data_IF_148398611293
#
_entry.id   IF_148398611293
#
_cell.length_a   1.000
_cell.length_b   1.000
_cell.length_c   1.000
_cell.angle_alpha   90.00
_cell.angle_beta   90.00
_cell.angle_gamma   90.00
#
_symmetry.space_group_name_H-M   'P 1'
#
loop_
_entity.id
_entity.type
_entity.pdbx_description
1 polymer ?
#
# COMPACT_ATOMS: atom_id res chain seq x y z
N UNK A 1 -55.90 -26.26 40.15
CA UNK A 1 -54.49 -25.81 40.73
C UNK A 1 -54.04 -25.50 39.38
N UNK A 2 -54.10 -24.65 39.13
CA UNK A 2 -53.54 -24.06 38.01
C UNK A 2 -52.04 -23.31 37.77
N UNK A 3 -50.99 -24.30 36.90
CA UNK A 3 -49.74 -23.69 36.80
C UNK A 3 -49.63 -22.91 35.63
N UNK A 4 -49.26 -21.75 35.86
CA UNK A 4 -48.63 -20.80 34.70
C UNK A 4 -47.33 -20.59 34.46
N UNK A 5 -47.02 -21.35 32.94
CA UNK A 5 -45.74 -21.23 32.15
C UNK A 5 -45.35 -19.55 32.49
N UNK A 6 -44.33 -19.63 32.57
CA UNK A 6 -43.55 -18.40 32.70
C UNK A 6 -42.55 -18.20 30.79
N UNK A 7 -42.82 -17.98 29.95
CA UNK A 7 -42.40 -17.27 28.96
C UNK A 7 -41.38 -16.63 28.61
N UNK A 8 -39.57 -16.94 28.85
CA UNK A 8 -38.92 -16.00 28.71
C UNK A 8 -38.86 -15.42 27.59
N UNK A 9 -39.01 -14.36 27.30
CA UNK A 9 -38.47 -13.97 25.80
C UNK A 9 -37.52 -13.02 26.43
N UNK A 10 -36.04 -13.72 25.56
CA UNK A 10 -34.79 -13.16 25.57
C UNK A 10 -34.97 -12.04 24.61
N UNK A 11 -35.09 -10.90 24.92
CA UNK A 11 -34.48 -9.52 24.28
C UNK A 11 -32.58 -9.85 24.13
N UNK A 12 -32.14 -10.35 22.70
CA UNK A 12 -31.36 -9.37 21.92
C UNK A 12 -30.84 -8.37 21.70
N UNK A 13 -30.82 -7.54 22.36
CA UNK A 13 -30.21 -6.06 21.59
C UNK A 13 -28.87 -6.22 20.89
N UNK A 14 -29.58 -5.98 19.63
CA UNK A 14 -28.37 -5.62 18.92
C UNK A 14 -27.25 -4.54 19.07
N UNK A 15 -26.43 -4.11 19.68
CA UNK A 15 -25.57 -3.25 19.60
C UNK A 15 -24.98 -3.05 18.26
N UNK A 16 -25.84 -1.89 17.41
CA UNK A 16 -25.43 -1.52 16.38
C UNK A 16 -24.16 -0.11 16.97
N UNK A 17 -22.90 -0.38 16.87
CA UNK A 17 -22.01 0.63 16.76
C UNK A 17 -22.31 1.76 15.98
N UNK A 18 -22.70 2.59 16.18
CA UNK A 18 -22.41 3.81 15.32
C UNK A 18 -21.00 4.32 15.12
N UNK A 19 -20.61 4.29 14.18
CA UNK A 19 -19.58 5.36 13.39
C UNK A 19 -19.58 6.50 14.27
N UNK A 20 -18.60 6.54 15.72
CA UNK A 20 -18.79 7.76 15.83
C UNK A 20 -17.50 8.40 15.90
N UNK A 21 -17.91 9.69 16.05
CA UNK A 21 -16.83 10.72 15.60
C UNK A 21 -15.68 10.41 17.23
N UNK A 22 -15.22 9.51 16.76
CA UNK A 22 -13.67 9.29 18.22
C UNK A 22 -12.90 10.42 17.98
N UNK A 23 -12.65 11.08 18.87
CA UNK A 23 -11.12 11.83 19.39
C UNK A 23 -9.88 10.94 19.34
N UNK A 24 -9.83 10.44 18.08
CA UNK A 24 -8.65 8.97 18.19
C UNK A 24 -7.53 9.45 18.05
N UNK A 25 -6.52 10.35 19.24
CA UNK A 25 -5.06 9.94 19.44
C UNK A 25 -5.11 8.90 18.87
N UNK A 26 -4.09 7.95 18.11
CA UNK A 26 -3.41 6.96 18.66
C UNK A 26 -2.44 7.16 19.13
N UNK A 27 -2.82 6.81 20.35
CA UNK A 27 -1.77 6.11 21.63
C UNK A 27 -0.70 5.38 21.07
N UNK A 28 0.67 5.77 20.98
CA UNK A 28 1.88 5.25 20.80
C UNK A 28 1.73 3.92 21.57
N UNK A 29 1.18 3.03 20.64
CA UNK A 29 1.30 1.48 20.87
C UNK A 29 2.94 1.22 21.21
N UNK A 30 3.24 0.71 22.68
CA UNK A 30 4.84 0.05 22.09
C UNK A 30 4.93 -1.43 21.24
N UNK A 31 5.61 -0.92 20.41
CA UNK A 31 6.01 -2.34 20.19
C UNK A 31 6.14 -3.56 20.67
N UNK A 32 4.92 -4.46 20.15
CA UNK A 32 4.83 -6.22 20.51
C UNK A 32 6.03 -6.56 20.70
N UNK A 33 6.62 -6.63 21.56
CA UNK A 33 7.90 -7.35 21.44
C UNK A 33 8.06 -8.54 21.21
N UNK A 34 8.61 -9.38 19.62
CA UNK A 34 8.98 -10.68 19.83
C UNK A 34 8.41 -11.47 18.12
N UNK A 35 6.99 -10.36 17.53
CA UNK A 35 6.57 -10.92 16.71
C UNK A 35 6.70 -10.49 14.72
N UNK A 36 7.60 -11.18 14.70
CA UNK A 36 8.03 -10.55 12.96
C UNK A 36 6.74 -10.67 12.46
N UNK A 37 6.69 -9.92 11.16
CA UNK A 37 5.78 -9.62 10.27
C UNK A 37 5.57 -10.89 9.28
N UNK A 38 4.41 -11.29 8.70
CA UNK A 38 4.37 -12.17 8.01
C UNK A 38 4.76 -11.94 6.74
N UNK A 39 5.53 -12.92 6.02
CA UNK A 39 5.58 -13.07 4.54
C UNK A 39 4.74 -13.34 3.81
N UNK A 40 4.60 -12.89 2.01
CA UNK A 40 3.72 -13.61 1.40
C UNK A 40 5.04 -13.77 0.16
N UNK A 41 4.96 -15.27 -0.83
CA UNK A 41 5.67 -15.00 -1.85
C UNK A 41 4.87 -13.65 -3.02
N UNK A 42 6.25 -12.82 -3.02
CA UNK A 42 6.05 -12.31 -4.65
C UNK A 42 6.28 -12.88 -5.97
N UNK A 43 7.11 -13.46 -5.89
CA UNK A 43 8.02 -14.11 -7.26
C UNK A 43 8.79 -14.88 -7.12
N UNK A 44 8.98 -16.32 -7.62
CA UNK A 44 10.13 -17.03 -7.93
C UNK A 44 10.65 -17.25 -6.02
N UNK A 45 12.04 -16.71 -5.64
CA UNK A 45 12.35 -17.47 -4.24
C UNK A 45 12.02 -16.10 -3.56
N UNK A 46 11.55 -14.95 -4.02
CA UNK A 46 11.38 -13.73 -2.82
C UNK A 46 9.90 -13.91 -2.37
N UNK A 47 10.38 -13.23 -1.18
CA UNK A 47 8.94 -13.41 -0.21
C UNK A 47 9.14 -11.79 0.23
N UNK A 48 7.79 -10.96 0.58
CA UNK A 48 7.60 -9.77 0.89
C UNK A 48 7.00 -9.61 2.24
N UNK A 49 7.49 -9.01 3.38
CA UNK A 49 6.49 -8.72 4.51
C UNK A 49 5.23 -8.28 4.28
N UNK A 50 4.37 -8.51 5.00
CA UNK A 50 2.84 -7.57 4.17
C UNK A 50 2.18 -6.41 4.36
N UNK A 51 3.49 -5.83 5.36
CA UNK A 51 3.25 -4.90 5.39
C UNK A 51 4.77 -4.19 4.90
N UNK A 52 4.65 -3.36 3.52
CA UNK A 52 5.68 -2.49 3.25
C UNK A 52 6.02 -1.16 3.38
N UNK A 53 7.40 -0.54 3.48
CA UNK A 53 7.67 0.69 3.88
C UNK A 53 7.74 1.65 2.62
N UNK A 54 6.74 2.82 2.83
CA UNK A 54 6.67 3.80 2.15
C UNK A 54 7.49 5.46 2.19
N UNK A 55 8.82 5.29 1.49
CA UNK A 55 9.33 5.90 1.79
C UNK A 55 9.06 7.76 1.79
N UNK A 56 7.72 8.20 1.66
CA UNK A 56 6.82 9.00 1.84
C UNK A 56 7.39 9.18 3.54
N UNK A 57 6.96 8.35 4.49
CA UNK A 57 7.48 8.38 5.73
C UNK A 57 8.58 9.17 6.08
N UNK A 58 9.03 9.17 5.38
CA UNK A 58 11.07 10.11 5.26
C UNK A 58 11.04 11.01 5.15
N UNK A 59 9.72 11.72 4.74
CA UNK A 59 9.69 13.31 4.50
C UNK A 59 10.12 14.01 5.15
N UNK A 60 10.14 15.25 5.52
CA UNK A 60 10.84 16.32 6.47
C UNK A 60 11.15 15.48 7.91
N UNK A 61 11.82 14.50 7.57
CA UNK A 61 12.77 14.06 8.54
C UNK A 61 14.38 14.47 8.62
N UNK A 62 14.73 14.35 9.37
CA UNK A 62 16.27 14.92 9.61
C UNK A 62 17.15 13.16 9.08
N UNK A 63 18.33 12.77 8.71
CA UNK A 63 18.95 11.92 8.32
C UNK A 63 19.26 10.75 9.43
N UNK A 64 19.63 11.55 10.98
CA UNK A 64 19.56 10.38 11.93
C UNK A 64 17.81 9.94 12.23
N UNK A 65 16.76 10.63 12.02
CA UNK A 65 15.62 10.00 12.11
C UNK A 65 15.00 9.00 11.15
N UNK A 66 15.32 9.30 9.88
CA UNK A 66 15.23 8.45 8.97
C UNK A 66 16.20 7.10 8.92
N UNK A 67 17.05 7.26 9.61
CA UNK A 67 17.82 5.77 9.72
C UNK A 67 17.90 5.40 10.48
N UNK A 68 17.04 5.70 11.92
CA UNK A 68 16.05 5.25 13.30
C UNK A 68 14.86 4.34 12.77
N UNK A 69 14.52 5.17 12.12
CA UNK A 69 12.71 4.33 11.52
C UNK A 69 13.08 3.36 10.06
N UNK A 70 13.83 3.55 9.63
CA UNK A 70 14.56 2.47 8.44
C UNK A 70 14.78 1.43 9.41
N UNK A 71 15.95 1.61 10.48
CA UNK A 71 16.34 0.10 11.12
C UNK A 71 15.28 -0.42 12.01
N UNK A 72 14.77 0.46 12.52
CA UNK A 72 13.42 0.00 12.85
C UNK A 72 12.57 -1.05 12.35
N UNK A 73 12.06 -0.57 11.25
CA UNK A 73 11.59 -1.24 10.61
C UNK A 73 11.96 -2.12 9.78
N UNK A 74 13.24 -2.40 9.57
CA UNK A 74 14.12 -3.87 9.16
C UNK A 74 14.32 -5.41 10.38
N UNK A 75 14.11 -4.21 11.34
CA UNK A 75 14.26 -5.10 12.74
C UNK A 75 12.95 -5.64 13.04
N UNK A 76 11.93 -5.41 12.48
CA UNK A 76 11.03 -5.79 12.66
C UNK A 76 10.13 -6.81 11.70
N UNK A 77 11.47 -6.86 10.57
CA UNK A 77 11.27 -7.89 9.35
C UNK A 77 10.67 -6.89 8.21
N UNK A 78 10.40 -5.98 8.18
CA UNK A 78 9.69 -5.43 6.90
C UNK A 78 11.02 -5.51 6.09
N UNK A 79 10.62 -6.32 4.64
CA UNK A 79 12.21 -5.91 3.49
C UNK A 79 11.21 -5.48 2.43
N UNK A 80 10.30 -4.89 2.17
CA UNK A 80 10.01 -4.01 1.11
C UNK A 80 9.89 -2.75 1.34
N UNK A 81 10.36 -2.06 0.72
CA UNK A 81 10.29 -0.51 0.70
C UNK A 81 10.37 -0.04 -0.33
N UNK A 82 9.61 0.90 -0.83
CA UNK A 82 8.69 1.44 -1.74
C UNK A 82 8.90 3.01 -1.57
N UNK A 83 9.62 3.58 -2.66
CA UNK A 83 10.11 4.73 -2.65
C UNK A 83 9.53 5.46 -4.65
N UNK A 84 9.79 6.99 -4.25
CA UNK A 84 9.16 8.02 -5.63
C UNK A 84 10.26 8.61 -5.73
N UNK A 85 10.70 9.12 -7.37
CA UNK A 85 11.23 10.85 -6.97
C UNK A 85 10.39 11.98 -6.85
N UNK A 86 9.02 11.46 -7.31
CA UNK A 86 8.07 12.65 -6.89
C UNK A 86 8.15 12.75 -5.54
N UNK A 87 8.41 11.72 -4.18
CA UNK A 87 8.15 12.15 -3.11
C UNK A 87 9.07 13.18 -1.97
N UNK A 88 8.68 14.74 -2.20
CA UNK A 88 9.28 15.69 -1.85
C UNK A 88 10.24 16.10 -2.68
N UNK A 89 10.24 15.62 -4.36
CA UNK A 89 11.31 16.11 -5.09
C UNK A 89 12.50 15.50 -5.16
N UNK A 90 12.20 14.10 -4.52
CA UNK A 90 13.66 13.78 -4.45
C UNK A 90 14.45 13.08 -2.80
N UNK A 91 13.75 13.80 -1.76
CA UNK A 91 13.94 14.04 -0.38
C UNK A 91 13.90 12.45 0.35
N UNK A 92 12.73 12.05 -0.34
CA UNK A 92 12.17 10.63 0.42
C UNK A 92 13.76 9.80 -0.13
N UNK A 93 14.21 9.45 -1.39
CA UNK A 93 15.09 8.94 -1.94
C UNK A 93 16.33 8.99 -1.14
N UNK A 94 16.90 10.39 -1.30
CA UNK A 94 17.76 11.10 -0.67
C UNK A 94 18.37 10.75 0.53
N UNK A 95 16.86 10.47 1.65
CA UNK A 95 17.14 10.02 2.88
C UNK A 95 17.55 8.51 3.44
N UNK A 96 16.17 7.64 2.08
CA UNK A 96 16.38 5.91 1.90
C UNK A 96 17.97 5.76 2.10
N UNK A 97 18.51 6.23 1.05
CA UNK A 97 19.72 5.58 0.13
C UNK A 97 20.92 5.21 1.49
N UNK A 98 20.65 6.10 1.92
CA UNK A 98 22.02 5.78 3.11
C UNK A 98 21.62 5.15 4.35
N UNK A 99 20.17 5.40 4.73
CA UNK A 99 19.76 4.44 5.43
C UNK A 99 19.11 2.79 5.56
N UNK A 100 19.00 2.66 4.23
CA UNK A 100 19.12 1.59 3.91
C UNK A 100 20.28 0.66 3.40
N UNK A 101 21.60 1.50 3.68
CA UNK A 101 23.16 0.84 2.94
C UNK A 101 23.56 -0.16 4.02
N UNK A 102 23.14 -0.90 5.32
CA UNK A 102 23.22 -1.68 6.04
C UNK A 102 22.59 -2.57 5.50
N UNK A 103 21.47 -2.60 4.97
CA UNK A 103 20.14 -3.60 4.73
C UNK A 103 19.86 -3.51 3.19
N UNK A 104 20.43 -3.50 2.48
CA UNK A 104 20.50 -3.31 0.84
C UNK A 104 20.25 -4.72 -0.13
N UNK A 105 20.90 -5.71 1.02
CA UNK A 105 21.33 -6.63 0.41
C UNK A 105 20.22 -7.78 0.64
N UNK A 106 19.37 -7.60 1.98
CA UNK A 106 18.50 -8.14 2.50
C UNK A 106 16.90 -7.56 2.38
N UNK A 107 16.82 -6.60 1.77
CA UNK A 107 15.44 -5.82 1.09
C UNK A 107 15.26 -5.59 -0.20
N UNK A 108 13.79 -5.86 -0.27
CA UNK A 108 13.54 -5.39 -1.90
C UNK A 108 12.94 -4.33 -1.77
N UNK A 109 13.84 -3.43 -2.72
CA UNK A 109 14.01 -2.29 -3.06
C UNK A 109 13.28 -2.13 -4.24
N UNK A 110 12.17 -0.97 -4.13
CA UNK A 110 11.03 -0.68 -5.79
C UNK A 110 11.15 0.95 -5.50
N UNK A 111 11.30 1.29 -6.69
CA UNK A 111 11.23 2.33 -7.10
C UNK A 111 10.40 2.90 -8.24
N UNK A 112 10.40 4.14 -8.90
CA UNK A 112 8.86 4.74 -9.66
C UNK A 112 9.86 5.66 -10.50
N UNK A 113 8.81 5.85 -11.66
CA UNK A 113 9.19 7.08 -12.65
C UNK A 113 7.57 7.66 -12.63
N UNK A 114 7.28 8.86 -13.17
CA UNK A 114 6.20 9.34 -13.63
C UNK A 114 6.08 9.57 -15.14
N UNK A 115 7.40 9.72 -15.45
CA UNK A 115 7.98 9.90 -17.47
C UNK A 115 7.30 8.62 -18.07
N UNK A 116 7.56 9.35 -18.91
CA UNK A 116 6.63 8.21 -20.28
C UNK A 116 7.27 7.82 -21.41
N UNK A 117 8.06 8.61 -21.62
CA UNK A 117 9.06 8.76 -22.58
C UNK A 117 10.57 7.92 -22.29
N UNK A 118 11.35 7.17 -23.14
CA UNK A 118 12.31 6.81 -22.90
C UNK A 118 13.30 7.53 -22.25
N UNK A 119 13.67 8.48 -23.02
CA UNK A 119 14.82 9.44 -22.67
C UNK A 119 14.54 10.06 -20.78
N UNK A 120 13.46 10.96 -21.04
CA UNK A 120 13.50 11.14 -19.52
C UNK A 120 13.30 10.03 -18.24
N UNK A 121 12.70 8.72 -18.76
CA UNK A 121 12.63 7.60 -17.96
C UNK A 121 13.96 7.17 -17.69
N UNK A 122 14.26 7.33 -18.54
CA UNK A 122 16.30 6.80 -18.46
C UNK A 122 16.81 7.70 -16.84
N UNK A 123 16.92 8.86 -17.48
CA UNK A 123 17.70 9.91 -16.82
C UNK A 123 17.09 10.23 -15.67
N UNK A 124 15.48 9.74 -14.80
CA UNK A 124 14.95 9.50 -13.79
C UNK A 124 15.75 8.38 -13.40
N UNK A 125 15.61 7.52 -13.95
CA UNK A 125 16.48 5.98 -13.16
C UNK A 125 17.49 6.17 -13.15
N UNK A 126 18.32 6.83 -13.36
CA UNK A 126 19.87 7.04 -13.35
C UNK A 126 20.14 7.77 -12.05
N UNK A 127 19.25 9.21 -12.04
CA UNK A 127 19.28 9.73 -11.07
C UNK A 127 18.57 9.14 -9.29
N UNK A 128 17.92 8.56 -9.75
CA UNK A 128 17.29 7.52 -8.53
C UNK A 128 17.87 6.84 -8.14
N UNK A 129 19.02 5.81 -8.54
CA UNK A 129 19.63 4.95 -8.61
C UNK A 129 20.93 5.34 -7.29
N UNK A 130 21.18 6.94 -7.98
CA UNK A 130 22.53 7.49 -7.38
C UNK A 130 22.00 8.01 -6.12
N UNK A 131 20.44 8.74 -6.08
CA UNK A 131 19.88 9.18 -4.82
C UNK A 131 20.02 8.08 -4.07
N UNK A 132 19.53 6.77 -3.83
CA UNK A 132 19.51 5.99 -3.46
C UNK A 132 20.42 4.98 -2.95
N UNK A 133 21.84 5.47 -3.90
CA UNK A 133 22.76 4.99 -3.22
C UNK A 133 23.32 3.21 -3.64
N UNK A 134 22.28 2.85 -4.98
CA UNK A 134 22.23 1.42 -5.24
C UNK A 134 22.54 1.34 -6.60
N UNK A 135 22.85 0.17 -7.22
CA UNK A 135 23.27 -0.29 -8.00
C UNK A 135 22.30 -0.67 -9.43
N UNK A 136 21.35 -1.09 -8.19
CA UNK A 136 20.04 -1.57 -9.11
C UNK A 136 18.97 -1.38 -7.98
N UNK A 137 17.58 -1.66 -8.75
CA UNK A 137 16.26 -2.25 -8.21
C UNK A 137 15.63 -3.13 -8.36
N UNK A 138 15.58 -3.76 -7.33
CA UNK A 138 14.68 -5.10 -6.97
C UNK A 138 13.20 -4.99 -8.41
N UNK A 139 12.76 -3.65 -8.12
CA UNK A 139 11.31 -3.59 -8.90
C UNK A 139 11.11 -1.91 -9.20
N UNK A 140 11.21 -1.76 -10.81
CA UNK A 140 10.74 -0.55 -11.10
C UNK A 140 9.53 -0.09 -12.00
N UNK A 141 8.51 0.91 -11.44
CA UNK A 141 7.35 1.19 -11.96
C UNK A 141 7.01 2.35 -12.42
N UNK A 142 6.31 1.96 -13.28
CA UNK A 142 5.42 3.40 -14.15
C UNK A 142 4.49 3.68 -12.75
N UNK A 143 4.98 4.87 -12.78
CA UNK A 143 4.23 5.63 -11.27
C UNK A 143 2.66 6.16 -11.78
N UNK A 144 1.78 5.52 -11.09
CA UNK A 144 0.27 6.59 -11.08
C UNK A 144 -0.26 6.42 -11.81
N UNK A 145 -0.56 5.66 -13.36
CA UNK A 145 -1.16 5.69 -14.41
C UNK A 145 -2.39 6.04 -14.39
N UNK A 146 -3.47 6.62 -14.65
CA UNK A 146 -4.26 7.33 -14.55
C UNK A 146 -5.37 7.43 -15.73
N UNK A 147 -4.47 7.88 -17.34
CA UNK A 147 -5.29 8.02 -18.09
C UNK A 147 -5.03 7.21 -19.31
N UNK A 148 -5.89 6.67 -19.86
CA UNK A 148 -5.62 6.19 -21.30
C UNK A 148 -4.55 6.54 -22.22
N UNK A 149 -4.43 7.63 -22.20
CA UNK A 149 -2.95 8.31 -23.10
C UNK A 149 -1.73 8.05 -22.34
N UNK A 150 -1.60 7.92 -21.34
CA UNK A 150 -0.53 7.71 -20.66
C UNK A 150 0.24 6.09 -20.90
N UNK A 151 -0.93 5.42 -21.37
CA UNK A 151 -1.09 4.35 -21.31
C UNK A 151 -0.57 3.63 -22.70
N UNK A 152 -1.00 4.99 -23.94
CA UNK A 152 -0.65 4.99 -25.14
C UNK A 152 0.77 5.28 -25.33
N UNK A 153 1.34 6.14 -24.69
CA UNK A 153 2.84 7.10 -24.38
C UNK A 153 3.85 5.50 -24.27
N UNK A 154 3.14 5.03 -22.93
CA UNK A 154 4.20 4.13 -22.29
C UNK A 154 4.89 3.35 -23.45
N UNK A 155 3.94 3.12 -24.38
CA UNK A 155 3.40 1.63 -25.53
C UNK A 155 4.21 2.16 -26.41
N UNK A 156 4.22 3.51 -26.89
CA UNK A 156 4.51 3.70 -27.79
C UNK A 156 6.32 3.51 -28.20
N UNK A 157 6.94 3.69 -30.01
CA UNK A 157 7.89 3.79 -30.47
C UNK A 157 8.82 4.78 -29.71
N UNK A 158 9.61 4.59 -28.73
CA UNK A 158 10.47 5.37 -28.15
C UNK A 158 9.45 5.87 -26.29
N UNK A 159 8.28 5.02 -25.71
CA UNK A 159 7.74 5.13 -24.74
C UNK A 159 8.90 4.61 -23.86
N UNK A 160 8.83 4.49 -22.51
CA UNK A 160 9.15 4.72 -21.16
C UNK A 160 9.68 2.97 -21.23
N UNK A 161 8.62 2.02 -21.69
CA UNK A 161 8.57 0.52 -21.41
C UNK A 161 10.50 0.37 -22.27
N UNK A 162 10.85 1.34 -23.23
CA UNK A 162 12.06 0.66 -23.85
C UNK A 162 12.72 0.44 -23.31
N UNK A 163 12.78 1.90 -22.16
CA UNK A 163 14.45 1.94 -21.26
C UNK A 163 13.94 1.13 -19.92
N UNK A 164 12.54 0.43 -19.68
CA UNK A 164 12.67 -0.48 -18.69
C UNK A 164 13.26 -1.61 -19.29
N UNK A 165 12.71 -2.28 -20.29
CA UNK A 165 13.06 -3.50 -21.12
C UNK A 165 15.08 -3.47 -21.01
N UNK A 166 15.39 -2.34 -21.69
CA UNK A 166 16.94 -2.18 -21.72
C UNK A 166 17.56 -2.30 -20.02
N UNK A 167 16.92 -1.25 -19.01
CA UNK A 167 17.62 -1.53 -17.98
C UNK A 167 17.26 -2.80 -16.94
N UNK A 168 16.89 -3.58 -17.65
CA UNK A 168 16.37 -5.23 -16.87
C UNK A 168 17.72 -5.68 -17.83
N UNK A 169 17.85 -5.69 -18.85
CA UNK A 169 18.95 -6.81 -19.46
C UNK A 169 20.20 -6.16 -19.16
N UNK A 170 20.22 -5.12 -18.73
CA UNK A 170 21.67 -4.28 -17.91
C UNK A 170 21.48 -4.90 -16.11
N UNK A 171 20.24 -5.40 -15.80
CA UNK A 171 20.75 -5.67 -14.55
C UNK A 171 20.68 -4.44 -13.53
N UNK A 172 19.79 -3.63 -13.87
CA UNK A 172 19.37 -2.22 -13.22
C UNK A 172 18.35 -2.26 -12.28
N UNK A 173 17.39 -2.83 -13.27
CA UNK A 173 16.01 -3.26 -12.72
C UNK A 173 15.96 -5.27 -12.83
N UNK A 174 15.22 -5.55 -11.46
CA UNK A 174 15.16 -7.07 -11.73
C UNK A 174 13.83 -7.28 -12.55
N UNK A 175 12.86 -6.61 -11.28
CA UNK A 175 10.91 -6.39 -11.93
C UNK A 175 10.61 -5.92 -12.60
N UNK A 176 9.74 -5.22 -13.35
CA UNK A 176 9.06 -4.15 -13.78
C UNK A 176 7.49 -4.60 -13.55
N UNK A 177 6.83 -3.76 -12.82
CA UNK A 177 5.74 -3.05 -12.36
C UNK A 177 5.04 -1.85 -12.91
N UNK A 178 4.00 -1.69 -12.28
CA UNK A 178 3.29 -0.28 -12.40
C UNK A 178 2.23 0.28 -11.15
N UNK A 179 2.14 1.42 -10.69
CA UNK A 179 1.15 2.03 -9.88
C UNK A 179 -0.62 2.47 -10.98
N UNK A 180 -1.19 2.04 -10.67
CA UNK A 180 -2.57 3.20 -11.22
C UNK A 180 -3.19 3.62 -9.78
N UNK A 181 -3.90 4.26 -10.72
CA UNK A 181 -5.30 4.75 -9.50
C UNK A 181 -6.94 5.24 -10.71
N UNK A 182 -6.51 4.42 -11.56
CA UNK A 182 -7.61 4.10 -12.55
C UNK A 182 -8.03 2.79 -13.27
N UNK A 183 -9.04 2.05 -12.82
CA UNK A 183 -9.60 0.70 -13.26
C UNK A 183 -9.02 0.63 -14.46
N UNK A 184 -9.71 1.52 -15.64
CA UNK A 184 -9.56 1.09 -17.43
C UNK A 184 -8.13 1.56 -17.57
N UNK A 185 -7.02 2.36 -16.68
CA UNK A 185 -5.55 2.35 -17.29
C UNK A 185 -4.60 1.33 -16.50
N UNK A 186 -5.94 0.68 -15.75
CA UNK A 186 -4.87 -0.25 -15.09
C UNK A 186 -5.04 -1.97 -15.87
N UNK A 187 -6.12 -2.27 -16.36
CA UNK A 187 -6.67 -3.18 -17.21
C UNK A 187 -6.02 -3.07 -18.46
N UNK A 188 -5.74 -1.92 -19.13
CA UNK A 188 -5.44 -1.45 -20.57
C UNK A 188 -3.61 -2.01 -20.17
N UNK A 189 -3.36 -1.45 -18.85
CA UNK A 189 -1.83 -1.89 -18.89
C UNK A 189 -1.47 -3.25 -18.59
N UNK A 190 -2.40 -3.83 -17.89
CA UNK A 190 -2.02 -5.23 -17.78
C UNK A 190 -2.23 -5.99 -19.12
N UNK A 191 -3.20 -5.78 -20.27
CA UNK A 191 -3.73 -5.92 -21.58
C UNK A 191 -2.17 -6.17 -22.45
N UNK A 192 -0.99 -5.33 -22.03
CA UNK A 192 -0.14 -4.93 -23.24
C UNK A 192 0.96 -5.45 -22.86
N UNK A 193 1.55 -5.66 -21.74
CA UNK A 193 2.75 -6.51 -21.19
C UNK A 193 2.71 -7.33 -19.70
N UNK A 194 3.47 -8.24 -20.33
CA UNK A 194 3.55 -9.30 -19.05
C UNK A 194 4.80 -8.85 -17.23
N UNK A 195 4.19 -7.94 -16.64
CA UNK A 195 4.38 -7.33 -15.70
C UNK A 195 4.25 -8.25 -14.83
N UNK A 196 5.77 -8.39 -13.97
CA UNK A 196 5.81 -8.61 -12.63
C UNK A 196 5.03 -8.19 -11.76
N UNK A 197 4.78 -7.37 -11.64
CA UNK A 197 3.36 -6.58 -10.40
C UNK A 197 2.52 -5.49 -10.54
N UNK A 198 1.46 -5.34 -10.14
CA UNK A 198 0.32 -3.93 -10.11
C UNK A 198 0.22 -3.86 -8.73
N UNK A 199 0.84 -2.49 -8.37
CA UNK A 199 0.39 -1.87 -6.77
C UNK A 199 -0.81 -0.39 -7.14
N UNK A 200 -1.80 -1.23 -6.80
CA UNK A 200 -3.16 -0.30 -7.50
C UNK A 200 -3.80 -0.14 -5.51
N UNK A 201 -4.48 0.70 -5.25
CA UNK A 201 -5.31 1.65 -4.54
C UNK A 201 -6.32 -0.01 -3.97
N UNK A 202 -6.06 -0.68 -3.11
CA UNK A 202 -6.97 -2.32 -3.02
C UNK A 202 -7.34 -1.41 -1.38
N UNK A 203 -8.31 -1.23 -1.13
CA UNK A 203 -8.34 -1.17 0.85
C UNK A 203 -9.94 -1.20 0.98
N UNK A 204 -10.46 -1.46 2.35
CA UNK A 204 -11.67 -1.45 2.81
C UNK A 204 -13.00 -0.23 1.77
N UNK A 205 -12.93 0.33 1.99
CA UNK A 205 -13.49 1.55 1.54
C UNK A 205 -13.73 1.71 0.10
N UNK A 206 -12.57 1.87 -0.68
CA UNK A 206 -12.60 1.42 -2.07
C UNK A 206 -13.51 0.74 -2.57
N UNK A 207 -13.10 -0.87 -1.79
CA UNK A 207 -13.74 -2.15 -2.24
C UNK A 207 -15.49 -2.15 -2.03
N UNK A 208 -15.98 -1.85 -0.87
CA UNK A 208 -17.00 -1.69 -0.13
C UNK A 208 -18.13 -0.68 -0.63
N UNK A 209 -17.40 0.42 -1.30
CA UNK A 209 -18.39 1.36 -1.01
C UNK A 209 -18.19 1.92 -3.00
N UNK A 210 -17.19 2.25 -3.70
CA UNK A 210 -16.60 2.36 -4.62
C UNK A 210 -16.46 1.08 -5.60
N UNK A 211 -16.84 0.10 -4.97
CA UNK A 211 -16.75 -1.48 -6.17
C UNK A 211 -15.11 -1.48 -7.14
N UNK A 212 -14.44 -0.33 -6.28
CA UNK A 212 -13.25 0.14 -6.94
C UNK A 212 -11.80 -1.22 -6.69
N UNK A 213 -11.19 -1.96 -7.63
CA UNK A 213 -10.42 -2.74 -7.50
C UNK A 213 -10.18 -4.20 -7.57
N UNK A 214 -11.59 -4.76 -7.80
CA UNK A 214 -11.87 -6.06 -8.27
C UNK A 214 -11.43 -6.80 -9.36
N UNK A 215 -12.18 -5.74 -10.20
CA UNK A 215 -11.39 -5.97 -11.76
C UNK A 215 -10.19 -6.25 -11.74
N UNK A 216 -9.38 -5.42 -11.31
CA UNK A 216 -7.79 -5.15 -11.42
C UNK A 216 -6.95 -6.21 -10.90
N UNK A 217 -7.50 -6.85 -9.55
CA UNK A 217 -7.16 -7.71 -8.79
C UNK A 217 -7.45 -9.47 -9.18
N UNK A 218 -8.67 -9.38 -9.98
CA UNK A 218 -8.81 -11.01 -10.53
C UNK A 218 -7.98 -10.84 -11.82
N UNK A 219 -8.16 -10.46 -12.61
CA UNK A 219 -7.04 -9.51 -14.08
C UNK A 219 -5.73 -10.03 -13.79
N UNK A 220 -5.58 -9.18 -12.71
CA UNK A 220 -4.09 -9.41 -12.48
C UNK A 220 -3.58 -10.84 -11.73
N UNK A 221 -4.18 -11.75 -11.27
CA UNK A 221 -4.60 -12.93 -10.42
C UNK A 221 -3.75 -14.07 -11.72
N UNK A 222 -5.46 -13.53 -12.49
CA UNK A 222 -5.83 -14.77 -13.96
C UNK A 222 -4.14 -14.39 -15.12
N UNK A 223 -3.47 -13.59 -14.73
CA UNK A 223 -2.67 -13.38 -15.33
C UNK A 223 -1.08 -13.63 -14.56
N UNK A 224 -1.26 -14.23 -13.30
CA UNK A 224 0.05 -14.51 -12.50
C UNK A 224 0.69 -13.08 -12.30
N UNK A 225 0.36 -12.02 -12.08
CA UNK A 225 1.05 -10.83 -11.83
C UNK A 225 0.61 -10.42 -10.54
N UNK A 226 1.87 -10.12 -9.84
CA UNK A 226 1.94 -10.03 -8.38
C UNK A 226 0.91 -8.70 -7.88
N UNK A 227 -0.03 -8.87 -6.90
CA UNK A 227 -0.98 -7.98 -6.78
C UNK A 227 -0.46 -7.40 -5.25
N UNK A 228 -0.28 -5.77 -5.26
CA UNK A 228 0.47 -5.11 -4.02
C UNK A 228 -0.61 -3.87 -4.40
N UNK A 229 -0.96 -3.63 -2.65
CA UNK A 229 -2.05 -3.00 -2.11
C UNK A 229 -1.47 -1.54 -2.09
N UNK A 230 -2.32 -0.51 -2.53
CA UNK A 230 -2.20 0.77 -1.75
C UNK A 230 -3.26 1.50 -0.83
N UNK A 231 -2.62 2.49 0.17
CA UNK A 231 -3.81 2.49 0.64
C UNK A 231 -4.60 1.93 1.45
N UNK A 232 -3.80 1.08 2.20
CA UNK A 232 -4.72 0.27 3.30
C UNK A 232 -5.69 1.13 4.43
N UNK A 233 -5.25 2.08 4.76
CA UNK A 233 -5.95 2.52 6.10
C UNK A 233 -6.51 3.59 5.60
N UNK A 234 -6.71 3.98 3.97
CA UNK A 234 -7.52 4.78 3.49
C UNK A 234 -8.99 5.05 3.98
N UNK A 235 -9.29 5.84 4.31
CA UNK A 235 -11.07 6.22 5.07
C UNK A 235 -11.57 7.07 4.48
N UNK A 236 -11.36 7.98 3.48
CA UNK A 236 -11.79 8.49 2.46
C UNK A 236 -11.39 9.97 1.95
N UNK A 237 -11.92 10.62 1.57
CA UNK A 237 -11.59 11.78 1.02
C UNK A 237 -11.47 13.13 2.60
N UNK A 238 -10.44 13.98 1.96
CA UNK A 238 -10.43 14.57 2.93
C UNK A 238 -11.32 15.62 3.77
N UNK A 239 -11.97 15.97 4.45
CA UNK A 239 -12.85 17.20 5.00
C UNK A 239 -12.39 18.58 4.28
N UNK A 240 -14.06 19.22 3.87
CA UNK A 240 -13.47 19.82 3.17
C UNK A 240 -12.89 21.80 3.72
N UNK A 241 -12.95 21.33 5.15
CA UNK A 241 -12.49 21.86 6.35
C UNK A 241 -11.93 21.40 7.46
N UNK A 242 -11.17 22.14 8.36
CA UNK A 242 -10.34 21.42 9.53
C UNK A 242 -8.82 21.60 9.38
N UNK A 243 -7.76 20.86 10.07
CA UNK A 243 -6.86 20.98 10.44
C UNK A 243 -6.26 19.44 9.90
N UNK A 244 -5.09 19.39 8.84
CA UNK A 244 -5.01 18.00 8.49
C UNK A 244 -4.19 17.06 9.84
N UNK A 245 -4.37 16.01 10.66
CA UNK A 245 -3.59 15.57 11.51
C UNK A 245 -3.05 15.00 10.89
N UNK A 246 -2.87 14.48 9.59
CA UNK A 246 -1.66 13.93 8.99
C UNK A 246 -0.99 14.52 7.80
N UNK A 247 -0.12 15.64 7.60
CA UNK A 247 0.04 16.66 6.89
C UNK A 247 -0.09 16.00 5.54
N UNK A 248 0.88 14.51 5.09
CA UNK A 248 1.58 14.18 4.26
C UNK A 248 0.88 13.12 3.82
N UNK A 249 -0.70 13.25 4.56
CA UNK A 249 -1.40 12.54 3.50
C UNK A 249 -3.07 13.17 2.73
N UNK A 250 -2.96 12.98 1.84
CA UNK A 250 -3.72 14.00 0.71
C UNK A 250 -5.65 13.55 0.57
N UNK A 251 -5.59 12.20 1.40
CA UNK A 251 -6.69 11.91 2.02
C UNK A 251 -6.99 11.44 3.71
N UNK A 252 -8.54 11.04 3.86
CA UNK A 252 -8.69 10.91 5.63
C UNK A 252 -7.98 9.58 5.71
N UNK A 253 -6.98 9.55 6.30
CA UNK A 253 -6.74 7.86 6.57
C UNK A 253 -7.47 7.60 7.94
N UNK A 254 -7.53 5.99 8.38
CA UNK A 254 -8.24 5.59 9.54
C UNK A 254 -6.91 5.29 10.28
N UNK A 255 -7.11 6.39 11.34
CA UNK A 255 -6.37 5.83 12.87
C UNK A 255 -7.02 5.38 14.53
N UNK A 256 -8.42 5.35 14.05
CA UNK A 256 -9.39 4.42 15.24
C UNK A 256 -8.74 3.02 15.04
N UNK A 257 -8.50 2.74 16.45
CA UNK A 257 -7.87 1.48 16.55
C UNK A 257 -8.56 0.25 15.65
N UNK A 258 -9.69 0.09 16.11
CA UNK A 258 -11.28 -0.78 15.31
C UNK A 258 -11.44 -0.75 14.17
N UNK A 259 -11.53 0.40 13.97
CA UNK A 259 -11.62 0.21 12.32
C UNK A 259 -10.12 -0.09 11.79
N UNK A 260 -9.11 0.52 12.19
CA UNK A 260 -7.75 0.56 11.16
C UNK A 260 -7.51 -1.29 11.19
N UNK A 261 -7.44 -2.07 12.20
CA UNK A 261 -7.86 -3.18 12.60
C UNK A 261 -8.44 -4.12 11.44
N UNK A 262 -9.65 -3.52 11.26
CA UNK A 262 -10.63 -3.74 10.37
C UNK A 262 -10.24 -4.12 8.62
N UNK A 263 -9.78 -2.49 8.72
CA UNK A 263 -9.01 -2.58 7.32
C UNK A 263 -7.58 -3.57 7.28
N UNK A 264 -6.49 -3.14 7.58
CA UNK A 264 -5.60 -3.86 8.21
C UNK A 264 -6.14 -5.75 7.28
N UNK A 265 -7.19 -6.07 8.40
CA UNK A 265 -7.43 -7.52 8.08
C UNK A 265 -7.93 -7.76 6.92
N UNK A 266 -8.77 -6.77 6.62
CA UNK A 266 -9.69 -6.92 5.59
C UNK A 266 -8.70 -6.91 4.11
N UNK A 267 -7.74 -6.04 4.10
CA UNK A 267 -6.60 -6.14 2.61
C UNK A 267 -6.15 -7.18 3.12
N UNK A 268 -5.26 -7.88 4.00
CA UNK A 268 -4.50 -8.55 4.20
C UNK A 268 -5.26 -9.98 4.11
N UNK A 269 -6.76 -10.29 4.16
CA UNK A 269 -7.48 -11.62 3.79
C UNK A 269 -7.62 -11.80 2.53
N UNK A 270 -7.57 -10.99 1.82
CA UNK A 270 -7.78 -10.77 0.29
C UNK A 270 -6.09 -11.42 -0.44
N UNK A 271 -6.16 -11.95 -1.81
CA UNK A 271 -4.89 -12.32 -2.69
C UNK A 271 -4.26 -10.84 -2.82
N UNK A 272 -3.47 -10.24 -1.59
CA UNK A 272 -2.77 -9.34 -1.87
C UNK A 272 -1.27 -9.60 -1.51
N UNK A 273 0.07 -9.79 -2.01
CA UNK A 273 1.28 -9.92 -1.35
C UNK A 273 1.82 -9.30 -0.28
N UNK A 274 1.65 -7.97 -0.51
CA UNK A 274 2.01 -6.58 0.78
C UNK A 274 1.39 -5.97 0.80
N UNK A 275 0.96 -4.42 1.83
CA UNK A 275 0.05 -3.32 1.32
C UNK A 275 1.18 -2.29 1.91
N UNK A 276 0.98 -1.34 1.50
CA UNK A 276 1.65 -0.21 2.04
C UNK A 276 0.13 1.08 2.84
N UNK A 277 0.80 1.26 3.54
CA UNK A 277 -0.05 2.12 4.38
C UNK A 277 0.29 3.35 4.39
N UNK A 278 -0.28 4.32 4.76
CA UNK A 278 -0.21 5.93 4.47
C UNK A 278 1.40 6.59 5.16
N UNK A 279 1.76 7.57 4.15
CA UNK A 279 3.30 8.19 4.72
C UNK A 279 3.30 8.72 5.67
N UNK A 280 2.38 8.44 6.84
CA UNK A 280 2.91 8.92 8.30
C UNK A 280 3.71 7.70 9.21
N UNK A 281 4.85 8.07 10.05
CA UNK A 281 5.26 7.33 10.86
C UNK A 281 4.28 6.68 11.96
N UNK A 282 3.11 7.42 12.29
CA UNK A 282 2.04 6.60 13.73
C UNK A 282 1.53 5.41 12.78
N UNK A 283 0.48 6.16 11.52
CA UNK A 283 0.60 4.80 10.57
C UNK A 283 1.32 3.82 10.56
N UNK A 284 2.04 4.12 9.88
CA UNK A 284 2.74 2.95 9.09
C UNK A 284 3.11 2.12 10.68
N UNK A 285 3.55 2.37 11.70
CA UNK A 285 3.76 1.65 13.20
C UNK A 285 2.19 0.98 13.29
N UNK A 286 0.87 1.53 13.15
CA UNK A 286 -0.26 1.02 13.92
C UNK A 286 -0.58 -0.03 12.55
N UNK A 287 -0.06 0.02 11.65
CA UNK A 287 0.12 -0.89 10.53
C UNK A 287 0.75 -2.36 10.91
N UNK A 288 1.68 -1.96 11.48
CA UNK A 288 3.15 -3.22 11.39
C UNK A 288 2.36 -3.94 12.49
N UNK A 289 2.04 -3.27 14.04
CA UNK A 289 1.46 -3.80 14.51
C UNK A 289 0.41 -4.69 14.71
N UNK A 290 -0.99 -4.20 13.82
CA UNK A 290 -2.35 -4.68 13.18
C UNK A 290 -1.69 -6.04 12.69
N UNK A 291 -0.44 -5.68 11.43
CA UNK A 291 -0.41 -6.73 10.86
C UNK A 291 0.35 -7.91 11.58
N UNK A 292 1.37 -7.49 12.61
CA UNK A 292 1.84 -8.82 13.07
C UNK A 292 1.48 -9.80 14.03
N UNK A 293 0.10 -8.98 14.53
CA UNK A 293 -0.82 -10.03 14.88
C UNK A 293 -2.23 -10.47 13.87
N UNK A 294 -2.31 -10.42 12.77
CA UNK A 294 -3.08 -10.87 11.72
C UNK A 294 -3.57 -12.52 11.61
N UNK A 295 -4.80 -12.00 11.84
CA UNK A 295 -5.61 -13.11 11.83
C UNK A 295 -6.81 -12.71 10.24
N UNK A 296 -6.60 -14.18 9.14
CA UNK A 296 -8.02 -14.32 8.09
C UNK A 296 -8.61 -13.90 8.73
N UNK A 297 -9.67 -13.13 8.13
CA UNK A 297 -11.51 -13.19 8.26
C UNK A 297 -12.12 -14.09 8.20
N UNK A 298 -13.05 -14.89 8.86
CA UNK A 298 -14.39 -15.39 8.63
C UNK A 298 -15.22 -15.11 7.26
N UNK A 299 -15.67 -15.63 6.40
CA UNK A 299 -16.90 -15.38 6.06
C UNK A 299 -17.56 -13.98 6.73
N UNK A 300 -18.40 -14.59 7.71
CA UNK A 300 -19.33 -13.64 8.56
C UNK A 300 -18.38 -12.52 8.85
N UNK A 301 -16.86 -12.32 9.59
CA UNK A 301 -16.16 -11.15 9.87
C UNK A 301 -16.30 -10.19 8.98
N UNK A 302 -16.31 -10.94 7.70
CA UNK A 302 -16.07 -9.80 6.03
C UNK A 302 -17.34 -9.11 5.95
N UNK A 303 -18.31 -10.47 5.98
CA UNK A 303 -19.61 -9.61 5.88
C UNK A 303 -20.16 -8.59 6.69
N UNK A 304 -19.71 -8.83 8.27
CA UNK A 304 -19.91 -7.31 9.15
C UNK A 304 -19.44 -5.77 8.39
N UNK A 305 -17.54 -6.20 8.40
CA UNK A 305 -17.06 -5.20 8.01
C UNK A 305 -17.00 -4.52 6.91
N UNK A 306 -17.76 -5.48 6.05
CA UNK A 306 -17.89 -4.40 4.74
C UNK A 306 -19.27 -3.62 4.96
N UNK A 307 -20.23 -4.34 6.05
CA UNK A 307 -21.66 -3.48 5.98
C UNK A 307 -21.32 -2.09 6.97
N UNK A 308 -20.29 -2.30 7.58
CA UNK A 308 -19.54 -1.44 8.91
C UNK A 308 -19.41 0.11 7.74
N UNK A 309 -18.96 -0.52 6.40
CA UNK A 309 -18.52 0.70 5.87
C UNK A 309 -19.40 1.70 5.38
N UNK A 310 -21.01 1.41 5.37
CA UNK A 310 -22.40 2.42 5.25
C UNK A 310 -22.04 3.65 4.59
N UNK A 311 -22.42 4.63 4.16
CA UNK A 311 -22.14 5.83 4.15
C UNK A 311 -21.35 6.56 3.91
N UNK A 312 -20.25 5.78 4.33
CA UNK A 312 -18.81 6.05 3.81
C UNK A 312 -18.33 6.68 1.83
N UNK A 313 -17.53 7.46 2.21
CA UNK A 313 -17.28 8.17 0.73
C UNK A 313 -16.03 7.54 0.38
N UNK A 314 -15.78 7.05 -0.47
CA UNK A 314 -14.61 5.94 -0.85
C UNK A 314 -13.75 7.23 -1.87
N UNK A 315 -12.23 7.23 -2.04
CA UNK A 315 -11.41 8.18 -2.29
C UNK A 315 -11.96 7.56 -4.10
N UNK A 316 -12.02 6.06 -4.27
CA UNK A 316 -11.79 5.81 -5.67
C UNK A 316 -13.56 4.86 -6.61
N UNK A 317 -13.90 5.48 -7.18
CA UNK A 317 -14.92 4.56 -7.39
C UNK A 317 -14.74 4.26 -9.39
N UNK A 318 -14.99 2.90 -9.38
CA UNK A 318 -15.17 2.14 -10.94
C UNK A 318 -16.13 2.32 -11.85
#
# INVERSE_FOLDING_TARGET
MKRRGFLAASLLAGMFGRWGKGNGMAAMMKPAEGNSLPKRRYRDDVDLSVVGFGGIVLMDMSQREANQVVAEAADRGVNYFDVAPSYGAGEAEEKLGPALSAYRKSVFLSCKTMEREAGPAEAELVRSLKRLQTDHFDLYQFHAVTRLDEVERIFAPGGALETFVRARKEGKIRYIGFSAHSEAAALAMLDRFAFDSVLFPFNLVCYAQGRFGPAVMEKAKNLGVTRLALKMLAHGPLPREGKKTYPKAWYQPIDDLVEARNAVRFTLSEDVTAALPPGDIRLFHLAMNLASEFRPLSPGERTEILAGTNGLTPLFRS
#
